data_IF_849923981416
#
_entry.id   IF_849923981416
#
_cell.length_a   1.000
_cell.length_b   1.000
_cell.length_c   1.000
_cell.angle_alpha   90.00
_cell.angle_beta   90.00
_cell.angle_gamma   90.00
#
_symmetry.space_group_name_H-M   'P 1'
#
loop_
_entity.id
_entity.type
_entity.pdbx_description
1 polymer ?
#
# COMPACT_ATOMS: atom_id res chain seq x y z
N UNK A 1 -5.69 24.32 -34.21
CA UNK A 1 -5.04 24.63 -33.06
C UNK A 1 -5.28 24.00 -31.74
N UNK A 2 -5.03 23.45 -30.89
CA UNK A 2 -5.54 23.01 -29.53
C UNK A 2 -6.56 21.70 -29.60
N UNK A 3 -5.58 20.72 -29.87
CA UNK A 3 -6.33 19.34 -29.24
C UNK A 3 -4.95 18.67 -28.74
N UNK A 4 -4.47 19.71 -27.38
CA UNK A 4 -3.15 18.84 -26.58
C UNK A 4 -3.89 18.74 -25.70
N UNK A 5 -4.76 16.76 -25.67
CA UNK A 5 -5.44 16.51 -24.59
C UNK A 5 -4.55 16.13 -23.98
N UNK A 6 -4.95 16.40 -22.24
CA UNK A 6 -5.17 15.99 -20.73
C UNK A 6 -4.28 14.07 -20.58
N UNK A 7 -2.88 13.79 -21.45
CA UNK A 7 -2.75 12.68 -20.94
C UNK A 7 -1.90 13.15 -19.98
N UNK A 8 -2.33 12.37 -18.62
CA UNK A 8 -1.50 12.62 -17.53
C UNK A 8 -1.76 13.84 -16.75
N UNK A 9 -2.82 14.29 -17.40
CA UNK A 9 -3.05 15.55 -15.53
C UNK A 9 -3.79 15.26 -14.62
N UNK A 10 -3.25 15.11 -13.33
CA UNK A 10 -3.78 14.34 -12.04
C UNK A 10 -5.31 14.96 -11.86
N UNK A 11 -5.77 16.48 -12.45
CA UNK A 11 -6.83 16.91 -12.39
C UNK A 11 -7.82 16.90 -13.57
N UNK A 12 -8.50 17.00 -13.55
CA UNK A 12 -9.10 16.70 -15.04
C UNK A 12 -9.61 17.86 -15.58
N UNK A 13 -9.96 18.31 -16.51
CA UNK A 13 -9.62 19.75 -17.08
C UNK A 13 -10.64 20.82 -16.58
N UNK A 14 -12.23 19.71 -17.12
CA UNK A 14 -13.50 20.42 -15.67
C UNK A 14 -13.85 20.82 -14.48
N UNK A 15 -13.68 19.44 -13.75
CA UNK A 15 -13.29 19.64 -12.74
C UNK A 15 -11.81 20.52 -11.81
N UNK A 16 -10.58 20.59 -12.23
CA UNK A 16 -9.61 21.96 -12.54
C UNK A 16 -10.36 23.23 -12.31
N UNK A 17 -11.00 23.29 -13.49
CA UNK A 17 -11.42 24.49 -13.86
C UNK A 17 -12.96 24.76 -12.57
N UNK A 18 -13.53 23.65 -12.03
CA UNK A 18 -14.21 24.45 -11.39
C UNK A 18 -13.65 24.33 -9.80
N UNK A 19 -12.52 23.58 -9.46
CA UNK A 19 -11.78 23.71 -8.38
C UNK A 19 -11.27 24.76 -8.17
N UNK A 20 -10.37 25.47 -9.04
CA UNK A 20 -10.28 27.00 -9.31
C UNK A 20 -10.97 27.91 -8.76
N UNK A 21 -12.55 27.57 -9.38
CA UNK A 21 -13.13 28.93 -9.14
C UNK A 21 -14.03 28.92 -7.99
N UNK A 22 -13.65 27.99 -7.31
CA UNK A 22 -14.24 27.77 -5.87
C UNK A 22 -13.38 27.80 -4.98
N UNK A 23 -11.97 28.78 -5.53
CA UNK A 23 -10.76 28.74 -4.36
C UNK A 23 -10.40 27.46 -3.53
N UNK A 24 -10.49 25.91 -4.09
CA UNK A 24 -10.13 24.86 -3.62
C UNK A 24 -9.11 24.30 -4.31
N UNK A 25 -8.24 24.62 -5.09
CA UNK A 25 -6.67 24.70 -6.05
C UNK A 25 -6.67 25.84 -6.16
N UNK A 26 -5.39 26.12 -5.46
CA UNK A 26 -3.99 27.02 -5.81
C UNK A 26 -3.12 26.07 -6.70
N UNK A 27 -2.71 27.26 -7.56
CA UNK A 27 -1.22 27.10 -8.24
C UNK A 27 -0.07 28.05 -8.05
N UNK A 28 0.86 27.56 -7.45
CA UNK A 28 2.49 28.46 -7.43
C UNK A 28 2.63 29.00 -8.15
N UNK A 29 3.20 30.16 -7.61
CA UNK A 29 3.29 31.39 -8.51
C UNK A 29 4.94 31.30 -7.99
N UNK A 30 5.91 31.41 -8.94
CA UNK A 30 6.15 30.77 -9.94
C UNK A 30 5.68 29.14 -10.20
N UNK A 31 4.74 28.71 -11.43
CA UNK A 31 4.42 27.56 -11.50
C UNK A 31 6.23 26.35 -11.18
N UNK A 32 6.07 25.08 -10.88
CA UNK A 32 7.07 24.21 -9.94
C UNK A 32 6.48 23.13 -10.31
N UNK A 33 5.65 22.47 -10.96
CA UNK A 33 5.10 21.32 -11.52
C UNK A 33 4.07 20.74 -10.25
N UNK A 34 3.87 21.48 -9.26
CA UNK A 34 2.65 21.70 -8.11
C UNK A 34 1.11 21.92 -8.06
N UNK A 35 0.94 21.53 -7.60
CA UNK A 35 -0.68 22.05 -7.00
C UNK A 35 -0.55 22.06 -5.34
N UNK A 36 -1.24 22.81 -5.04
CA UNK A 36 -2.16 22.47 -3.76
C UNK A 36 -3.39 22.48 -4.00
N UNK A 37 -4.11 21.35 -3.26
CA UNK A 37 -5.59 21.25 -3.18
C UNK A 37 -6.42 21.01 -1.95
N UNK A 38 -7.32 21.59 -1.77
CA UNK A 38 -8.10 21.46 -0.55
C UNK A 38 -8.16 19.96 -0.42
N UNK A 39 -7.90 19.29 1.04
CA UNK A 39 -7.67 18.16 1.44
C UNK A 39 -9.23 17.63 1.19
N UNK A 40 -10.38 18.14 0.90
CA UNK A 40 -11.97 17.96 0.58
C UNK A 40 -11.94 16.87 -0.99
N UNK A 41 -11.07 17.53 -1.31
CA UNK A 41 -11.24 17.47 -3.00
C UNK A 41 -10.19 16.34 -3.24
N UNK A 42 -9.32 15.41 -2.42
CA UNK A 42 -8.53 14.42 -3.43
C UNK A 42 -8.62 13.43 -3.58
N UNK A 43 -9.81 12.76 -3.09
CA UNK A 43 -10.07 11.67 -3.36
C UNK A 43 -11.66 11.47 -3.51
N UNK A 44 -12.33 10.68 -4.19
CA UNK A 44 -14.22 10.47 -3.73
C UNK A 44 -14.57 10.68 -1.93
N UNK A 45 -13.52 10.33 -0.96
CA UNK A 45 -13.84 10.46 0.26
C UNK A 45 -13.56 11.49 0.98
N UNK A 46 -12.08 12.08 0.65
CA UNK A 46 -11.85 12.95 1.18
C UNK A 46 -12.82 14.30 1.70
N UNK A 47 -13.91 14.56 1.33
CA UNK A 47 -15.15 15.11 1.49
C UNK A 47 -15.33 14.76 3.27
N UNK A 48 -16.16 13.42 3.61
CA UNK A 48 -15.80 12.88 4.32
C UNK A 48 -15.05 12.68 5.63
N UNK A 49 -13.67 12.43 4.99
CA UNK A 49 -12.62 12.21 6.16
C UNK A 49 -12.04 13.51 6.93
N UNK A 50 -12.33 14.96 5.56
CA UNK A 50 -11.94 16.01 6.01
C UNK A 50 -13.34 16.86 6.57
N UNK A 51 -14.11 16.24 6.57
CA UNK A 51 -15.92 17.28 7.03
C UNK A 51 -15.59 18.55 8.31
N UNK A 52 -14.39 18.21 8.87
CA UNK A 52 -13.93 19.00 10.01
C UNK A 52 -13.57 20.50 9.47
N UNK A 53 -12.75 20.33 7.95
CA UNK A 53 -12.18 20.54 7.26
C UNK A 53 -13.70 22.12 6.82
N UNK A 54 -13.44 23.18 7.14
CA UNK A 54 -14.19 24.02 6.29
C UNK A 54 -14.04 24.05 4.85
N UNK A 55 -14.94 24.07 3.91
CA UNK A 55 -14.81 24.38 2.48
C UNK A 55 -14.08 26.09 2.00
N UNK A 56 -14.29 26.87 3.40
CA UNK A 56 -14.10 28.12 3.01
C UNK A 56 -12.52 28.62 3.61
N UNK A 57 -12.02 27.44 4.28
CA UNK A 57 -10.45 27.39 4.53
C UNK A 57 -9.32 28.27 3.46
N UNK A 58 -9.00 29.49 3.98
CA UNK A 58 -8.10 30.00 2.99
C UNK A 58 -6.52 28.93 2.82
N UNK A 59 -6.33 28.95 2.41
CA UNK A 59 -4.21 28.76 2.13
C UNK A 59 -3.84 29.32 3.28
N UNK A 60 -3.68 30.59 2.91
CA UNK A 60 -3.07 31.35 4.32
C UNK A 60 -3.08 31.33 5.15
N UNK A 61 -4.63 30.80 5.91
CA UNK A 61 -4.67 31.30 7.42
C UNK A 61 -5.12 29.68 7.53
N UNK A 62 -4.87 28.54 6.65
CA UNK A 62 -4.83 27.39 7.27
C UNK A 62 -4.49 26.33 5.82
N UNK A 63 -2.92 26.40 6.42
CA UNK A 63 -2.23 25.83 5.33
C UNK A 63 -2.53 24.16 5.17
N UNK A 64 -3.10 23.63 6.41
CA UNK A 64 -3.14 22.29 6.79
C UNK A 64 -4.87 21.51 6.28
N UNK A 65 -5.30 22.73 5.75
CA UNK A 65 -6.60 22.32 4.96
C UNK A 65 -5.90 21.83 3.57
N UNK A 66 -5.00 22.24 3.06
CA UNK A 66 -4.57 21.79 1.72
C UNK A 66 -3.33 20.62 1.80
N UNK A 67 -3.32 20.05 0.70
CA UNK A 67 -2.13 18.76 0.70
C UNK A 67 -1.22 19.72 -1.18
N UNK A 68 -0.39 19.54 -0.97
CA UNK A 68 0.58 19.75 -2.54
C UNK A 68 0.74 18.30 -2.59
N UNK A 69 0.50 18.13 -4.31
CA UNK A 69 0.58 17.12 -5.32
C UNK A 69 1.03 17.64 -6.35
N UNK A 70 1.54 16.71 -7.19
CA UNK A 70 1.94 17.08 -8.57
C UNK A 70 0.99 17.52 -9.61
N UNK A 71 1.06 18.66 -10.67
CA UNK A 71 0.13 18.29 -11.43
C UNK A 71 -0.34 17.49 -12.62
N UNK A 72 1.05 16.62 -12.71
CA UNK A 72 1.24 15.65 -13.74
C UNK A 72 1.64 14.28 -13.01
N UNK A 73 0.88 12.94 -13.35
CA UNK A 73 1.50 11.84 -12.86
C UNK A 73 2.58 11.51 -13.27
N UNK A 74 2.89 11.82 -14.30
CA UNK A 74 4.41 11.73 -15.23
C UNK A 74 4.93 12.75 -15.18
N UNK A 75 5.44 13.30 -13.92
CA UNK A 75 6.37 14.50 -14.22
C UNK A 75 7.85 14.26 -13.04
N UNK A 76 8.75 15.48 -13.27
CA UNK A 76 10.07 15.33 -12.34
C UNK A 76 8.92 16.06 -10.78
N UNK A 77 7.76 16.36 -10.63
CA UNK A 77 7.45 16.90 -8.99
C UNK A 77 6.68 15.35 -8.65
N UNK A 78 6.27 14.69 -9.68
CA UNK A 78 6.12 13.08 -9.00
C UNK A 78 6.89 12.37 -8.67
N UNK A 79 8.63 12.22 -9.34
CA UNK A 79 9.45 11.40 -9.18
C UNK A 79 10.17 12.23 -7.29
N UNK A 80 9.80 13.78 -7.26
CA UNK A 80 9.88 14.05 -5.70
C UNK A 80 8.68 13.95 -4.94
N UNK A 81 7.87 14.11 -5.60
CA UNK A 81 6.52 13.03 -4.68
C UNK A 81 6.43 12.15 -3.78
N UNK A 82 7.10 10.95 -4.99
CA UNK A 82 7.29 9.71 -4.55
C UNK A 82 7.92 9.12 -3.17
N UNK A 83 9.07 10.38 -3.44
CA UNK A 83 10.17 10.55 -2.20
C UNK A 83 11.49 10.82 -2.64
N UNK A 84 11.97 11.04 -3.54
CA UNK A 84 13.32 11.34 -4.32
C UNK A 84 13.54 13.58 -3.67
N UNK A 85 14.81 13.77 -3.47
CA UNK A 85 15.00 14.90 -3.87
C UNK A 85 14.88 15.79 -4.57
N UNK A 86 15.42 16.68 -5.01
CA UNK A 86 15.30 17.89 -5.54
C UNK A 86 16.28 17.43 -7.12
N UNK A 87 17.32 17.31 -6.28
CA UNK A 87 18.88 17.10 -7.42
C UNK A 87 18.18 15.65 -7.82
N UNK A 88 18.42 14.25 -7.35
CA UNK A 88 17.94 12.88 -7.78
C UNK A 88 17.00 13.20 -8.46
N UNK A 89 15.50 13.74 -8.30
CA UNK A 89 14.45 13.81 -9.47
C UNK A 89 14.78 14.48 -10.43
N UNK A 90 15.62 15.97 -10.49
CA UNK A 90 16.15 16.09 -12.04
C UNK A 90 16.83 14.95 -12.58
N UNK A 91 17.71 14.27 -12.49
CA UNK A 91 18.58 13.26 -12.58
C UNK A 91 17.52 12.18 -13.55
N UNK A 92 16.42 11.53 -12.63
CA UNK A 92 15.51 10.94 -12.87
C UNK A 92 14.80 11.04 -13.85
N UNK A 93 14.51 12.05 -13.74
CA UNK A 93 13.54 13.00 -14.99
C UNK A 93 14.07 13.15 -16.48
N UNK A 94 15.55 13.63 -16.25
CA UNK A 94 16.23 13.44 -17.44
C UNK A 94 16.16 12.37 -18.50
N UNK A 95 16.84 11.21 -17.36
CA UNK A 95 16.87 10.11 -17.90
C UNK A 95 15.22 9.46 -18.49
N UNK A 96 13.89 10.29 -18.14
CA UNK A 96 12.95 9.39 -18.63
C UNK A 96 12.25 10.10 -19.93
N UNK A 97 12.95 11.98 -19.63
CA UNK A 97 12.73 12.34 -20.70
C UNK A 97 13.11 12.07 -21.92
N UNK A 98 14.68 12.25 -21.86
CA UNK A 98 15.87 11.27 -22.94
C UNK A 98 16.24 10.11 -23.03
N UNK A 99 14.95 9.21 -22.83
CA UNK A 99 14.57 7.77 -23.35
C UNK A 99 15.85 7.22 -24.37
N UNK A 100 16.74 6.01 -24.51
CA UNK A 100 17.13 5.66 -25.65
C UNK A 100 16.20 4.84 -26.79
N UNK A 101 16.71 5.10 -27.69
CA UNK A 101 15.92 4.44 -28.68
C UNK A 101 16.34 2.83 -28.41
N UNK A 102 15.47 1.78 -28.29
CA UNK A 102 15.88 0.40 -28.28
C UNK A 102 14.30 -0.91 -28.23
N UNK A 103 15.21 -2.22 -27.54
CA UNK A 103 14.08 -2.70 -27.48
C UNK A 103 12.73 -2.72 -26.27
N UNK A 104 12.92 -1.50 -25.25
CA UNK A 104 12.27 -1.23 -24.05
C UNK A 104 11.79 0.43 -24.23
N UNK A 105 10.86 0.25 -24.32
CA UNK A 105 9.75 1.56 -24.47
C UNK A 105 9.34 2.14 -23.18
N UNK A 106 8.84 3.24 -23.29
CA UNK A 106 8.08 4.10 -22.22
C UNK A 106 6.63 3.66 -22.34
N UNK A 107 5.90 3.28 -21.16
CA UNK A 107 4.36 3.28 -21.23
C UNK A 107 3.71 4.23 -21.90
N UNK A 108 4.24 5.60 -22.28
CA UNK A 108 4.13 6.43 -22.86
C UNK A 108 4.01 6.71 -24.42
N UNK A 109 5.35 6.15 -24.84
CA UNK A 109 5.37 5.50 -26.16
C UNK A 109 4.63 5.09 -27.02
N UNK A 110 3.84 5.19 -28.21
CA UNK A 110 3.74 4.02 -29.11
C UNK A 110 3.85 2.92 -28.79
N UNK A 111 3.37 2.17 -28.62
CA UNK A 111 3.07 0.03 -28.58
C UNK A 111 2.40 -0.88 -29.58
N UNK A 112 3.43 -1.25 -30.30
CA UNK A 112 3.07 -2.30 -31.12
C UNK A 112 2.27 -3.51 -30.38
N UNK A 113 2.35 -3.50 -29.02
CA UNK A 113 1.46 -4.90 -28.41
C UNK A 113 2.92 -5.97 -28.13
N UNK A 114 3.54 -5.97 -28.72
CA UNK A 114 5.16 -6.90 -28.64
C UNK A 114 5.74 -6.13 -27.53
N UNK A 115 6.28 -4.94 -28.06
CA UNK A 115 7.58 -4.37 -26.95
C UNK A 115 7.45 -4.23 -25.56
N UNK A 116 8.34 -4.47 -24.88
CA UNK A 116 8.27 -4.26 -23.57
C UNK A 116 8.11 -3.07 -23.18
N UNK A 117 7.07 -2.49 -22.48
CA UNK A 117 6.96 -1.12 -21.50
C UNK A 117 7.38 -1.05 -20.11
N UNK A 118 7.94 -0.21 -19.82
CA UNK A 118 8.22 0.21 -18.72
C UNK A 118 7.37 1.24 -17.91
N UNK A 119 6.69 0.87 -17.18
CA UNK A 119 5.94 1.79 -16.27
C UNK A 119 6.95 3.05 -15.61
N UNK A 120 6.10 3.90 -15.66
CA UNK A 120 7.29 5.49 -14.73
C UNK A 120 7.73 5.32 -13.62
N UNK A 121 6.29 4.55 -12.67
CA UNK A 121 6.92 3.78 -11.58
C UNK A 121 8.01 2.83 -11.27
N UNK A 122 8.18 1.74 -12.22
CA UNK A 122 9.26 0.94 -12.21
C UNK A 122 10.36 1.63 -12.09
N UNK A 123 10.72 2.82 -13.11
CA UNK A 123 11.55 3.20 -13.64
C UNK A 123 12.19 4.25 -12.38
N UNK A 124 11.48 4.94 -11.79
CA UNK A 124 11.78 5.76 -10.70
C UNK A 124 12.09 5.16 -9.65
N UNK A 125 11.70 3.68 -9.24
CA UNK A 125 12.23 2.38 -8.24
C UNK A 125 13.43 2.44 -8.22
N UNK A 126 13.91 1.87 -9.98
CA UNK A 126 15.56 1.57 -10.20
C UNK A 126 16.33 2.30 -9.80
N UNK A 127 16.02 3.89 -8.92
CA UNK A 127 16.93 4.43 -8.59
C UNK A 127 17.15 3.99 -6.74
N UNK A 128 16.67 3.55 -6.41
CA UNK A 128 16.77 2.84 -5.29
C UNK A 128 17.67 2.26 -4.78
N UNK A 129 18.59 1.77 -6.41
CA UNK A 129 19.56 0.46 -5.99
C UNK A 129 19.15 -0.97 -6.51
N UNK A 130 20.00 -1.90 -6.59
CA UNK A 130 19.60 -3.04 -6.87
C UNK A 130 19.25 -4.13 -5.80
N UNK A 131 18.41 -4.66 -5.59
CA UNK A 131 18.66 -5.31 -3.94
C UNK A 131 19.11 -6.62 -4.30
N UNK A 132 19.54 -7.16 -5.15
CA UNK A 132 20.56 -8.41 -5.82
C UNK A 132 22.07 -8.03 -5.44
N UNK A 133 22.46 -6.82 -5.20
CA UNK A 133 23.75 -6.33 -5.44
C UNK A 133 24.17 -6.17 -3.70
N UNK A 134 23.20 -5.41 -3.30
CA UNK A 134 23.42 -5.06 -1.67
C UNK A 134 21.97 -3.84 -1.57
N UNK A 135 21.74 -4.53 -0.47
CA UNK A 135 20.64 -4.01 0.82
C UNK A 135 20.58 -3.82 2.11
N UNK A 136 20.35 -2.67 2.67
CA UNK A 136 20.23 -2.69 4.12
C UNK A 136 19.07 -3.23 4.88
N UNK A 137 19.11 -4.04 5.98
CA UNK A 137 18.09 -4.51 6.73
C UNK A 137 18.47 -5.17 8.44
N UNK A 138 19.70 -4.75 8.32
CA UNK A 138 20.26 -5.29 9.99
C UNK A 138 19.16 -3.69 10.51
N UNK A 139 19.38 -3.63 12.28
CA UNK A 139 19.20 -2.64 13.19
C UNK A 139 20.72 -1.57 12.97
N UNK A 140 21.23 -1.31 12.30
CA UNK A 140 22.19 0.15 11.79
C UNK A 140 21.79 1.04 11.15
N UNK A 141 21.04 2.01 12.06
CA UNK A 141 20.78 3.47 11.48
C UNK A 141 21.31 4.18 10.60
N UNK A 142 22.71 3.99 11.03
CA UNK A 142 23.64 4.87 10.55
C UNK A 142 23.70 4.20 8.64
N UNK A 143 23.86 2.99 8.61
CA UNK A 143 23.50 2.07 7.26
C UNK A 143 22.60 2.54 6.53
N UNK A 144 20.99 2.43 7.16
CA UNK A 144 20.07 2.61 6.80
C UNK A 144 20.00 4.21 5.54
N UNK A 145 20.39 5.07 6.91
CA UNK A 145 20.51 6.78 6.34
C UNK A 145 21.31 6.78 5.25
N UNK A 146 22.56 6.36 5.69
CA UNK A 146 23.71 6.21 4.34
C UNK A 146 22.98 5.86 2.96
N UNK A 147 22.34 4.41 2.90
CA UNK A 147 21.73 4.00 1.80
C UNK A 147 20.41 5.07 1.21
N UNK A 148 20.04 5.46 2.01
CA UNK A 148 19.21 6.71 1.57
C UNK A 148 19.46 7.64 1.12
N UNK A 149 20.76 8.66 1.61
CA UNK A 149 21.23 9.43 0.92
C UNK A 149 21.83 9.26 -0.62
N UNK A 150 22.45 8.11 -0.15
CA UNK A 150 23.49 7.72 -1.42
C UNK A 150 22.17 7.45 -2.66
N UNK A 151 21.19 7.18 -2.41
CA UNK A 151 19.56 7.18 -3.14
C UNK A 151 18.87 8.62 -3.76
N UNK A 152 19.64 9.31 -2.71
CA UNK A 152 19.01 10.85 -2.95
C UNK A 152 17.06 11.18 -2.51
N UNK A 153 17.06 9.98 -1.57
CA UNK A 153 15.92 9.97 -0.96
C UNK A 153 15.53 10.93 0.10
N UNK A 154 14.57 11.85 -0.27
CA UNK A 154 14.63 13.07 0.56
C UNK A 154 14.05 12.97 2.08
N UNK A 155 14.84 13.90 2.93
CA UNK A 155 15.03 13.74 4.23
C UNK A 155 13.39 13.87 4.77
N UNK A 156 12.13 14.02 4.38
CA UNK A 156 11.03 13.83 4.70
C UNK A 156 10.58 12.08 4.73
N UNK A 157 11.21 11.69 3.80
CA UNK A 157 10.48 10.13 4.13
C UNK A 157 11.79 9.07 4.59
N UNK A 158 12.93 9.68 4.74
CA UNK A 158 13.71 8.85 5.47
C UNK A 158 13.49 8.93 6.80
N UNK A 159 13.32 10.32 7.87
CA UNK A 159 12.79 10.05 8.86
C UNK A 159 11.15 9.43 9.04
N UNK A 160 10.21 9.68 8.05
CA UNK A 160 9.19 8.77 8.17
C UNK A 160 9.40 7.29 7.96
N UNK A 161 10.54 6.44 7.19
CA UNK A 161 10.33 5.18 7.21
C UNK A 161 11.45 4.93 8.99
N UNK A 162 12.26 5.86 9.02
CA UNK A 162 13.08 5.60 10.00
C UNK A 162 12.45 6.24 11.76
N UNK A 163 11.40 6.51 11.79
CA UNK A 163 11.02 6.75 13.28
C UNK A 163 10.82 5.75 14.01
N UNK A 164 11.81 5.84 15.20
CA UNK A 164 11.61 4.94 16.19
C UNK A 164 10.70 3.78 16.32
N UNK A 165 9.41 4.37 16.57
CA UNK A 165 8.32 4.30 17.45
C UNK A 165 7.35 3.22 16.13
N UNK A 166 8.47 2.89 15.36
CA UNK A 166 8.22 1.94 13.84
C UNK A 166 9.44 0.98 13.59
N UNK A 167 10.47 0.88 14.78
CA UNK A 167 11.49 -0.07 14.41
C UNK A 167 11.10 -1.50 14.40
N UNK A 168 10.30 -1.94 14.82
CA UNK A 168 9.74 -3.41 14.45
C UNK A 168 9.10 -3.99 13.52
N UNK A 169 8.60 -2.39 12.49
CA UNK A 169 7.77 -2.96 11.53
C UNK A 169 8.86 -2.77 10.55
N UNK A 170 9.82 -1.54 10.41
CA UNK A 170 10.84 -1.23 9.76
C UNK A 170 11.45 -2.47 9.48
N UNK A 171 11.93 -3.14 10.67
CA UNK A 171 12.77 -4.48 10.32
C UNK A 171 12.46 -5.65 9.78
N UNK A 172 10.93 -5.59 9.48
CA UNK A 172 10.33 -7.02 8.62
C UNK A 172 10.91 -6.61 7.58
N UNK A 173 11.57 -5.85 6.84
CA UNK A 173 11.53 -5.71 5.45
C UNK A 173 12.96 -5.22 5.42
N UNK A 174 13.52 -4.89 3.88
CA UNK A 174 14.77 -4.23 3.87
C UNK A 174 14.64 -2.36 3.35
N UNK A 175 15.67 -1.67 3.51
CA UNK A 175 15.80 -0.19 2.89
C UNK A 175 15.01 -0.06 1.86
N UNK A 176 15.65 -1.03 0.48
CA UNK A 176 15.09 -1.07 -0.93
C UNK A 176 13.84 -1.03 -0.88
N UNK A 177 13.19 -2.37 0.21
CA UNK A 177 11.79 -3.06 0.08
C UNK A 177 10.57 -1.94 0.74
N UNK A 178 11.45 -0.92 1.63
CA UNK A 178 10.47 -0.04 2.06
C UNK A 178 10.49 1.05 1.19
N UNK A 179 11.33 1.83 0.49
CA UNK A 179 11.28 2.54 -0.74
C UNK A 179 10.70 2.79 -1.73
N UNK A 180 10.72 0.82 -2.12
CA UNK A 180 9.94 0.70 -3.29
C UNK A 180 8.42 0.74 -3.19
N UNK A 181 8.28 0.03 -1.88
CA UNK A 181 6.77 -0.16 -1.22
C UNK A 181 6.10 1.59 -1.00
N UNK A 182 6.67 2.17 -0.67
CA UNK A 182 6.45 3.54 0.00
C UNK A 182 5.82 4.62 -1.23
N UNK A 183 6.94 4.54 -2.72
CA UNK A 183 6.96 5.35 -3.36
C UNK A 183 5.77 4.63 -4.12
N UNK A 184 5.33 3.42 -4.59
CA UNK A 184 4.30 2.49 -4.75
C UNK A 184 2.66 3.05 -4.47
N UNK A 185 2.95 3.08 -3.02
CA UNK A 185 1.61 4.04 -2.42
C UNK A 185 1.52 5.32 -2.60
N UNK A 186 2.50 6.04 -2.94
CA UNK A 186 2.36 7.68 -2.97
C UNK A 186 2.03 7.41 -4.40
N UNK A 187 2.37 6.52 -5.36
CA UNK A 187 1.74 6.45 -6.91
C UNK A 187 0.63 6.40 -6.77
N UNK A 188 -0.13 4.97 -6.28
CA UNK A 188 -1.31 4.58 -6.08
C UNK A 188 -2.21 5.50 -6.03
N UNK A 189 -1.86 6.36 -5.11
CA UNK A 189 -2.05 7.55 -4.36
C UNK A 189 -2.68 8.67 -5.36
N UNK A 190 -2.18 9.57 -6.35
CA UNK A 190 -1.95 10.29 -7.02
C UNK A 190 -2.90 9.26 -8.42
N UNK A 191 -3.21 8.45 -8.43
CA UNK A 191 -3.94 7.82 -9.75
C UNK A 191 -5.37 7.39 -8.62
N UNK A 192 -5.30 7.11 -7.69
CA UNK A 192 -6.99 7.33 -7.00
C UNK A 192 -7.03 9.12 -7.18
N UNK A 193 -6.56 9.94 -6.82
CA UNK A 193 -7.03 11.35 -6.90
C UNK A 193 -7.06 11.59 -8.55
N UNK A 194 -6.33 11.06 -9.34
CA UNK A 194 -6.81 11.40 -10.72
C UNK A 194 -8.20 10.55 -11.51
N UNK A 195 -8.58 9.25 -10.89
CA UNK A 195 -9.75 8.86 -11.21
C UNK A 195 -10.84 9.63 -10.25
N UNK A 196 -10.69 9.76 -9.01
CA UNK A 196 -11.30 10.79 -8.36
C UNK A 196 -12.17 11.90 -8.90
N UNK A 197 -10.88 12.91 -9.91
CA UNK A 197 -11.19 14.14 -10.35
C UNK A 197 -11.81 13.89 -11.78
N UNK A 198 -11.82 12.51 -12.23
CA UNK A 198 -11.95 12.31 -13.84
C UNK A 198 -13.80 11.75 -13.30
N UNK A 199 -14.17 11.40 -12.21
CA UNK A 199 -15.66 10.87 -12.13
C UNK A 199 -16.46 12.39 -11.61
N UNK A 200 -15.69 13.38 -10.74
CA UNK A 200 -15.70 14.53 -10.35
C UNK A 200 -16.18 15.25 -12.10
N UNK A 201 -15.79 15.76 -13.15
CA UNK A 201 -16.34 15.99 -14.20
C UNK A 201 -17.17 15.36 -14.95
N UNK A 202 -17.06 13.99 -15.45
CA UNK A 202 -18.29 13.24 -15.64
C UNK A 202 -19.78 13.83 -14.83
N UNK A 203 -19.53 13.72 -13.28
CA UNK A 203 -21.16 14.69 -12.65
C UNK A 203 -21.42 15.76 -13.20
N UNK A 204 -20.15 16.93 -13.68
CA UNK A 204 -20.51 17.81 -14.12
C UNK A 204 -21.05 17.97 -15.34
N UNK A 205 -20.97 17.15 -16.34
CA UNK A 205 -21.59 16.92 -17.41
C UNK A 205 -22.79 16.36 -17.79
N UNK A 206 -23.16 15.92 -16.70
CA UNK A 206 -24.77 14.92 -16.45
C UNK A 206 -25.59 16.03 -15.39
N UNK A 207 -24.93 16.76 -14.75
CA UNK A 207 -26.02 18.10 -14.28
C UNK A 207 -26.01 19.15 -15.29
N UNK A 208 -25.66 19.41 -16.62
CA UNK A 208 -25.97 20.30 -17.84
C UNK A 208 -26.72 19.62 -18.70
N UNK A 209 -27.70 18.54 -18.26
CA UNK A 209 -28.46 18.42 -19.49
C UNK A 209 -29.91 17.45 -18.86
N UNK A 210 -29.78 17.87 -17.40
CA UNK A 210 -31.34 17.70 -16.88
C UNK A 210 -31.71 18.60 -16.24
N UNK A 211 -32.94 19.39 -16.40
CA UNK A 211 -34.08 19.68 -15.55
C UNK A 211 -34.36 18.65 -14.94
N UNK A 212 -34.65 17.58 -14.13
CA UNK A 212 -35.57 17.01 -13.51
C UNK A 212 -35.40 15.91 -12.32
N UNK A 213 -36.09 16.10 -11.47
CA UNK A 213 -36.52 15.49 -9.83
C UNK A 213 -35.20 15.43 -9.40
N UNK A 214 -34.86 15.83 -7.98
CA UNK A 214 -34.09 15.61 -6.76
C UNK A 214 -35.15 14.38 -6.09
N UNK A 215 -34.27 13.52 -6.42
CA UNK A 215 -34.38 12.47 -5.07
C UNK A 215 -33.32 12.60 -4.61
N UNK A 216 -33.43 12.78 -3.12
CA UNK A 216 -32.01 12.80 -2.42
C UNK A 216 -32.17 10.84 -2.22
N UNK A 217 -30.88 10.41 -2.54
CA UNK A 217 -31.13 9.12 -1.94
C UNK A 217 -29.60 9.35 -1.38
N UNK A 218 -29.55 9.01 0.15
CA UNK A 218 -28.16 9.52 1.05
C UNK A 218 -27.31 7.95 0.80
N UNK A 219 -26.19 8.95 0.98
CA UNK A 219 -25.13 8.12 1.80
C UNK A 219 -24.68 7.27 1.38
N UNK A 220 -23.36 6.05 0.98
CA UNK A 220 -23.14 5.30 0.73
C UNK A 220 -21.16 5.70 0.35
N UNK A 221 -20.28 5.40 1.93
CA UNK A 221 -18.65 6.15 2.41
C UNK A 221 -17.77 5.01 1.03
N UNK A 222 -16.83 5.55 0.67
CA UNK A 222 -16.60 5.19 -0.80
C UNK A 222 -14.80 5.22 -0.60
N UNK A 223 -14.01 4.57 0.60
CA UNK A 223 -12.44 4.85 0.85
C UNK A 223 -11.45 4.00 0.50
N UNK A 224 -11.32 3.69 -1.12
CA UNK A 224 -10.59 2.79 -1.45
C UNK A 224 -9.58 2.72 -2.71
N UNK A 225 -8.19 2.97 -2.20
CA UNK A 225 -7.49 2.87 -3.19
C UNK A 225 -6.92 1.22 -4.08
N UNK A 226 -6.70 0.29 -2.57
CA UNK A 226 -7.05 -1.15 -2.60
C UNK A 226 -8.77 -1.53 -2.24
N UNK A 227 -8.79 -1.34 -1.34
CA UNK A 227 -10.25 -1.83 -0.96
C UNK A 227 -11.66 -1.43 -2.41
N UNK A 228 -10.90 -1.17 -3.96
CA UNK A 228 -12.34 -0.65 -4.64
C UNK A 228 -12.71 -1.95 -4.77
N UNK A 229 -14.45 -2.18 -4.50
CA UNK A 229 -14.98 -2.96 -4.69
C UNK A 229 -14.91 -4.20 -3.81
N UNK A 230 -14.13 -4.13 -2.99
CA UNK A 230 -14.51 -4.51 -1.29
C UNK A 230 -15.54 -4.95 -1.19
N UNK A 231 -16.04 -3.78 -1.02
CA UNK A 231 -17.57 -4.26 -0.47
C UNK A 231 -18.71 -3.94 -1.66
N UNK A 232 -20.18 -4.45 -1.51
CA UNK A 232 -20.40 -4.10 -2.61
C UNK A 232 -21.63 -2.73 -2.04
N UNK A 233 -22.88 -2.31 -2.36
CA UNK A 233 -23.57 -1.02 -2.26
C UNK A 233 -24.29 -1.33 -0.52
N UNK A 234 -24.53 -2.50 -0.29
CA UNK A 234 -25.11 -3.34 0.63
C UNK A 234 -23.74 -3.65 1.98
N UNK A 235 -22.58 -2.99 1.93
CA UNK A 235 -21.67 -3.38 2.83
C UNK A 235 -20.93 -4.55 2.99
N UNK A 236 -21.53 -5.77 1.82
CA UNK A 236 -20.83 -6.93 2.32
C UNK A 236 -19.79 -7.35 1.45
N UNK A 237 -18.74 -8.05 1.58
CA UNK A 237 -17.71 -8.49 1.09
C UNK A 237 -18.08 -9.16 -0.12
N UNK A 238 -17.60 -8.12 -1.59
CA UNK A 238 -17.74 -8.12 -2.77
C UNK A 238 -15.97 -8.81 -3.44
N UNK A 239 -15.21 -8.23 -3.22
CA UNK A 239 -13.83 -8.08 -3.91
C UNK A 239 -12.82 -8.80 -2.95
N UNK A 240 -12.68 -10.07 -1.99
CA UNK A 240 -12.38 -9.94 -1.13
C UNK A 240 -10.38 -10.66 -1.45
N UNK A 241 -10.55 -10.93 -3.15
CA UNK A 241 -9.07 -10.74 -3.68
C UNK A 241 -8.36 -10.00 -3.71
N UNK A 242 -8.54 -8.52 -3.56
CA UNK A 242 -8.28 -7.01 -3.19
C UNK A 242 -7.37 -6.99 -2.23
N UNK A 243 -7.81 -7.86 -0.99
CA UNK A 243 -6.68 -8.22 0.34
C UNK A 243 -5.72 -9.52 0.26
N UNK A 244 -5.56 -9.91 -1.31
CA UNK A 244 -4.59 -11.21 -0.92
C UNK A 244 -3.19 -10.87 -1.03
N UNK A 245 -2.08 -11.07 -0.28
CA UNK A 245 -1.00 -11.04 0.18
C UNK A 245 -0.55 -12.21 -1.61
N UNK A 246 0.57 -11.40 -2.14
CA UNK A 246 1.27 -12.28 -3.23
C UNK A 246 2.46 -12.97 -2.71
N UNK A 247 2.88 -13.86 -2.79
CA UNK A 247 3.84 -14.88 -2.23
C UNK A 247 4.86 -14.39 -2.20
N UNK A 248 6.32 -14.49 -1.67
CA UNK A 248 6.57 -15.31 -0.85
C UNK A 248 6.12 -14.68 0.24
N UNK A 249 5.11 -15.38 1.36
CA UNK A 249 5.01 -14.90 3.05
C UNK A 249 5.56 -15.93 3.70
N UNK A 250 4.80 -15.79 5.01
CA UNK A 250 4.84 -16.79 5.94
C UNK A 250 4.59 -18.39 6.02
N UNK A 251 3.62 -18.27 5.33
CA UNK A 251 2.76 -19.60 5.70
C UNK A 251 2.53 -19.92 3.96
N UNK A 252 3.10 -19.08 2.75
CA UNK A 252 2.77 -19.91 1.70
C UNK A 252 3.81 -19.06 0.94
N UNK A 253 4.74 -20.23 0.01
CA UNK A 253 5.83 -20.04 -0.88
C UNK A 253 5.00 -19.57 -2.57
N UNK A 254 3.97 -20.11 -2.51
CA UNK A 254 3.28 -19.44 -4.58
C UNK A 254 2.19 -19.52 -4.53
N UNK A 255 1.34 -19.84 -3.66
CA UNK A 255 -0.31 -19.12 -3.60
C UNK A 255 -0.65 -17.88 -2.75
N UNK A 256 -0.95 -17.21 -3.36
CA UNK A 256 -1.90 -16.07 -2.52
C UNK A 256 -2.17 -16.57 -1.46
N UNK A 257 -2.36 -15.51 -0.48
CA UNK A 257 -2.90 -15.79 0.69
C UNK A 257 -4.34 -14.77 1.50
N UNK A 258 -5.28 -15.06 2.21
CA UNK A 258 -5.20 -13.82 3.28
C UNK A 258 -4.62 -13.93 4.17
N UNK A 259 -4.38 -12.66 4.92
CA UNK A 259 -4.08 -12.85 6.21
C UNK A 259 -4.51 -11.30 7.17
N UNK A 260 -4.70 -12.02 8.42
CA UNK A 260 -5.57 -11.14 9.39
C UNK A 260 -4.73 -11.27 10.51
N UNK A 261 -4.81 -10.20 11.45
CA UNK A 261 -4.01 -10.23 12.60
C UNK A 261 -5.51 -10.28 13.92
N UNK A 262 -5.39 -10.80 14.69
CA UNK A 262 -6.58 -10.50 15.97
C UNK A 262 -5.97 -9.39 16.59
N UNK A 263 -5.12 -8.88 16.91
CA UNK A 263 -3.98 -8.17 17.58
C UNK A 263 -4.49 -6.63 16.79
N UNK A 264 -5.84 -5.57 17.46
CA UNK A 264 -5.87 -4.84 16.78
C UNK A 264 -5.23 -3.34 17.29
N UNK A 265 -4.01 -3.72 18.27
CA UNK A 265 -2.90 -2.30 18.43
C UNK A 265 -1.96 -2.73 17.57
N UNK A 266 -1.54 -4.30 16.94
CA UNK A 266 -0.18 -4.25 16.11
C UNK A 266 -1.38 -4.09 14.69
N UNK A 267 -2.49 -3.67 14.12
CA UNK A 267 -3.14 -3.85 13.04
C UNK A 267 -3.02 -2.39 12.97
N UNK A 268 -3.50 -1.29 14.21
CA UNK A 268 -3.50 0.25 13.99
C UNK A 268 -2.03 0.52 14.18
N UNK A 269 -0.92 -0.13 14.69
CA UNK A 269 0.46 0.05 14.46
C UNK A 269 1.13 0.08 12.48
N UNK A 270 0.30 -0.93 12.32
CA UNK A 270 0.72 -1.03 10.88
C UNK A 270 0.24 0.12 10.42
N UNK A 271 -1.25 0.25 9.96
CA UNK A 271 -2.03 1.50 9.77
C UNK A 271 -1.16 2.82 10.01
N UNK A 272 -0.52 3.08 11.27
CA UNK A 272 -0.07 4.19 11.32
C UNK A 272 0.69 4.26 10.65
N UNK A 273 1.67 3.60 10.22
CA UNK A 273 2.91 3.54 9.89
C UNK A 273 2.72 3.43 8.38
N UNK A 274 1.89 3.00 7.77
CA UNK A 274 1.67 3.26 6.17
C UNK A 274 0.56 5.02 6.42
N UNK A 275 0.24 5.57 6.88
CA UNK A 275 -0.75 6.50 6.70
C UNK A 275 0.66 7.77 6.98
N UNK A 276 1.98 7.29 7.66
CA UNK A 276 3.21 7.95 8.03
C UNK A 276 3.75 8.16 6.70
N UNK A 277 4.17 7.11 6.20
CA UNK A 277 4.85 6.88 4.75
C UNK A 277 4.27 7.60 3.83
N UNK A 278 2.72 7.63 3.71
CA UNK A 278 2.03 7.97 1.83
C UNK A 278 0.69 8.06 2.85
N UNK A 279 -0.23 7.47 1.20
CA UNK A 279 -1.78 7.95 1.69
C UNK A 279 -2.55 7.47 3.09
N UNK A 280 -3.89 8.00 2.65
CA UNK A 280 -4.25 7.29 4.56
C UNK A 280 -4.73 5.83 4.89
N UNK A 281 -4.39 5.26 5.61
CA UNK A 281 -4.55 3.75 5.62
C UNK A 281 -5.96 3.55 6.66
N UNK A 282 -6.45 2.60 6.09
CA UNK A 282 -7.78 1.98 7.03
C UNK A 282 -7.58 0.35 7.58
N UNK A 283 -7.77 0.27 8.33
CA UNK A 283 -7.94 -1.26 9.10
C UNK A 283 -9.47 -1.78 8.54
N UNK A 284 -9.27 -3.10 8.17
CA UNK A 284 -10.55 -3.62 7.95
C UNK A 284 -10.97 -4.41 8.86
N UNK A 285 -12.09 -4.56 9.72
CA UNK A 285 -12.03 -5.60 9.83
C UNK A 285 -13.15 -6.68 9.45
N UNK A 286 -12.96 -7.98 9.76
CA UNK A 286 -13.27 -9.48 9.15
C UNK A 286 -14.25 -10.11 10.58
N UNK A 287 -15.49 -9.97 10.48
CA UNK A 287 -15.96 -10.82 11.73
C UNK A 287 -16.37 -12.40 10.89
N UNK A 288 -15.60 -13.41 11.41
CA UNK A 288 -15.67 -14.88 10.88
C UNK A 288 -16.49 -15.76 12.13
N UNK A 289 -17.79 -16.23 11.85
CA UNK A 289 -18.47 -16.89 12.95
C UNK A 289 -17.85 -17.89 13.56
N UNK A 290 -17.66 -18.10 15.41
CA UNK A 290 -16.99 -18.93 16.14
C UNK A 290 -16.86 -20.46 15.33
N UNK A 291 -18.12 -20.69 14.82
CA UNK A 291 -18.72 -22.49 14.48
C UNK A 291 -17.55 -22.06 13.29
N UNK A 292 -17.37 -21.67 12.56
CA UNK A 292 -16.56 -21.97 11.28
C UNK A 292 -15.26 -22.73 11.71
N UNK A 293 -14.82 -22.04 12.85
CA UNK A 293 -13.31 -22.39 13.06
C UNK A 293 -13.41 -23.49 13.72
N UNK A 294 -14.85 -23.54 14.92
CA UNK A 294 -14.30 -24.57 15.67
C UNK A 294 -14.99 -25.56 15.25
N UNK A 295 -15.32 -25.55 14.23
CA UNK A 295 -15.95 -27.09 13.37
C UNK A 295 -14.86 -27.52 12.50
N UNK A 296 -14.15 -26.72 12.20
CA UNK A 296 -12.95 -27.08 11.05
C UNK A 296 -12.25 -28.57 11.41
N UNK A 297 -12.36 -29.59 10.91
CA UNK A 297 -11.46 -30.57 10.90
C UNK A 297 -9.96 -30.08 10.99
N UNK A 298 -8.95 -30.92 11.73
CA UNK A 298 -7.84 -31.01 11.81
C UNK A 298 -7.10 -30.82 10.71
N UNK A 299 -7.00 -31.48 9.74
CA UNK A 299 -6.57 -31.59 8.16
C UNK A 299 -6.50 -30.05 7.53
N UNK A 300 -7.91 -29.19 7.52
CA UNK A 300 -8.91 -28.27 7.08
C UNK A 300 -7.81 -26.72 8.23
N UNK A 301 -7.30 -27.18 9.49
CA UNK A 301 -7.08 -25.83 10.27
C UNK A 301 -5.72 -26.63 10.90
N UNK A 302 -4.27 -25.70 10.30
CA UNK A 302 -3.00 -25.98 11.10
C UNK A 302 -2.91 -24.80 12.02
N UNK A 303 -1.78 -25.52 12.74
CA UNK A 303 -1.24 -24.51 13.28
C UNK A 303 0.01 -24.38 13.17
N UNK A 304 1.05 -23.65 13.44
CA UNK A 304 2.43 -23.06 13.42
C UNK A 304 2.76 -21.96 14.51
N UNK A 305 3.27 -22.64 15.39
CA UNK A 305 3.70 -21.40 16.91
C UNK A 305 5.45 -21.19 17.00
N UNK A 306 5.66 -20.41 17.24
CA UNK A 306 7.27 -20.43 17.24
C UNK A 306 7.13 -20.51 19.16
N UNK A 307 8.26 -21.38 19.45
CA UNK A 307 9.41 -21.83 18.84
C UNK A 307 9.39 -23.16 18.07
N UNK A 308 8.50 -23.71 18.03
CA UNK A 308 8.18 -24.89 17.26
C UNK A 308 9.05 -25.38 16.20
N UNK A 309 9.27 -26.61 16.05
CA UNK A 309 10.25 -26.73 14.81
C UNK A 309 8.97 -27.05 13.19
N UNK A 310 7.92 -27.09 13.46
CA UNK A 310 7.21 -26.96 12.28
C UNK A 310 7.06 -25.44 11.75
N UNK A 311 6.83 -24.57 12.82
CA UNK A 311 6.75 -23.24 12.52
C UNK A 311 8.24 -22.85 12.02
N UNK A 312 9.50 -22.91 12.77
CA UNK A 312 10.44 -22.90 11.70
C UNK A 312 10.86 -23.04 10.60
N UNK A 313 10.45 -24.64 10.15
CA UNK A 313 11.02 -25.30 8.95
C UNK A 313 9.63 -24.69 8.10
N UNK A 314 8.36 -24.29 8.15
CA UNK A 314 7.55 -24.07 7.06
C UNK A 314 7.92 -22.59 7.14
N UNK A 315 8.26 -21.75 7.79
CA UNK A 315 8.35 -20.43 7.77
C UNK A 315 9.78 -19.85 6.69
N UNK A 316 11.03 -20.48 7.05
CA UNK A 316 12.15 -20.94 6.50
C UNK A 316 11.45 -21.33 4.85
N UNK A 317 11.08 -22.31 4.20
CA UNK A 317 10.66 -23.08 3.19
C UNK A 317 9.55 -22.06 2.39
N UNK A 318 8.99 -21.16 3.35
CA UNK A 318 7.78 -20.38 2.34
C UNK A 318 8.76 -19.16 2.10
N UNK A 319 9.40 -18.28 2.80
CA UNK A 319 9.64 -17.19 2.57
C UNK A 319 11.18 -17.33 1.26
N UNK A 320 11.88 -18.47 1.67
CA UNK A 320 13.00 -18.57 0.81
C UNK A 320 12.84 -18.92 -0.59
N UNK A 321 11.31 -19.63 -0.75
CA UNK A 321 10.38 -20.20 -2.06
C UNK A 321 10.85 -21.60 -2.10
N UNK A 322 11.59 -22.25 -1.20
CA UNK A 322 11.93 -23.38 -1.32
C UNK A 322 10.93 -24.74 -1.42
N UNK A 323 11.21 -25.78 -1.91
CA UNK A 323 10.11 -26.72 -2.19
C UNK A 323 9.93 -27.11 -0.34
N UNK A 324 8.12 -27.35 -0.06
CA UNK A 324 8.01 -27.86 1.23
C UNK A 324 8.23 -29.62 1.56
N UNK A 325 9.00 -29.60 2.60
CA UNK A 325 8.73 -31.05 2.85
C UNK A 325 7.52 -32.11 3.00
N UNK A 326 7.61 -33.53 2.98
CA UNK A 326 6.30 -33.88 2.74
C UNK A 326 5.32 -34.11 4.24
N UNK A 327 5.67 -33.91 5.28
CA UNK A 327 5.59 -33.14 6.65
C UNK A 327 4.98 -32.21 6.82
N UNK A 328 5.31 -31.08 6.08
CA UNK A 328 4.87 -30.01 5.97
C UNK A 328 3.74 -29.77 5.04
N UNK A 329 3.16 -30.59 3.50
CA UNK A 329 2.62 -30.32 2.92
C UNK A 329 1.05 -29.95 3.36
N UNK A 330 0.46 -30.46 4.73
CA UNK A 330 -0.56 -30.41 5.05
C UNK A 330 -0.91 -28.43 5.15
N UNK A 331 0.46 -27.70 5.61
CA UNK A 331 0.47 -26.46 5.40
C UNK A 331 -0.45 -26.12 4.13
N UNK A 332 -0.23 -26.15 3.12
CA UNK A 332 -0.30 -26.22 1.65
C UNK A 332 -1.85 -26.41 1.51
N UNK A 333 -1.97 -27.05 2.06
CA UNK A 333 -3.74 -27.65 1.46
C UNK A 333 -5.02 -27.48 2.90
N UNK A 334 -4.52 -26.65 3.83
CA UNK A 334 -5.17 -26.15 4.90
C UNK A 334 -6.07 -25.03 4.44
N UNK A 335 -7.19 -25.18 4.88
CA UNK A 335 -7.81 -23.87 4.36
C UNK A 335 -7.91 -22.44 5.69
N UNK A 336 -7.13 -22.92 6.63
CA UNK A 336 -6.92 -21.84 7.73
C UNK A 336 -5.72 -22.40 8.32
N UNK A 337 -4.71 -21.31 8.37
CA UNK A 337 -3.32 -21.40 8.90
C UNK A 337 -3.41 -20.19 10.23
N UNK A 338 -2.85 -21.01 11.52
CA UNK A 338 -3.40 -20.09 12.78
C UNK A 338 -1.50 -20.41 13.29
N UNK A 339 -0.82 -18.87 12.78
CA UNK A 339 1.01 -19.21 13.62
C UNK A 339 1.12 -17.60 13.69
N UNK A 340 2.54 -17.83 14.17
CA UNK A 340 3.11 -16.97 14.84
C UNK A 340 3.46 -15.86 13.26
N UNK A 341 3.47 -14.47 13.43
CA UNK A 341 3.96 -13.62 12.68
C UNK A 341 5.86 -13.22 12.75
N UNK A 342 6.03 -13.74 11.64
CA UNK A 342 7.54 -13.80 11.07
C UNK A 342 8.28 -12.39 10.84
N UNK A 343 9.15 -11.99 11.81
CA UNK A 343 9.81 -10.86 11.80
C UNK A 343 10.99 -11.32 10.72
N UNK A 344 11.43 -10.11 10.26
CA UNK A 344 13.14 -9.94 9.16
C UNK A 344 12.26 -10.23 8.05
N UNK A 345 13.13 -9.33 7.31
CA UNK A 345 13.02 -9.70 5.56
C UNK A 345 13.81 -11.25 5.16
N UNK A 346 13.02 -11.55 4.11
CA UNK A 346 13.37 -12.81 3.85
C UNK A 346 15.18 -12.56 3.35
N UNK A 347 15.81 -12.26 3.09
CA UNK A 347 17.46 -12.78 3.07
C UNK A 347 17.78 -12.88 4.39
N UNK A 348 17.10 -12.22 5.58
CA UNK A 348 17.30 -13.03 6.99
C UNK A 348 17.58 -14.50 7.01
N UNK A 349 16.28 -15.12 6.36
CA UNK A 349 16.06 -16.68 6.39
C UNK A 349 16.94 -17.45 5.75
N UNK A 350 17.46 -16.35 4.17
CA UNK A 350 18.47 -17.42 3.31
C UNK A 350 19.78 -17.36 3.56
N UNK A 351 19.73 -16.44 5.11
CA UNK A 351 21.33 -16.75 5.35
C UNK A 351 21.29 -17.51 6.51
N UNK A 352 20.25 -18.68 6.93
CA UNK A 352 20.30 -19.31 8.20
C UNK A 352 19.58 -20.43 7.88
N UNK A 353 19.42 -21.53 8.74
CA UNK A 353 19.09 -22.53 8.77
C UNK A 353 17.90 -22.57 9.86
N UNK A 354 16.51 -23.85 9.27
CA UNK A 354 15.60 -23.36 10.40
C UNK A 354 15.97 -24.11 11.63
N UNK A 355 17.13 -24.87 12.06
CA UNK A 355 17.50 -24.88 13.07
C UNK A 355 18.14 -23.71 13.94
N UNK A 356 18.04 -22.55 13.52
CA UNK A 356 19.00 -21.70 14.08
C UNK A 356 17.61 -20.38 14.35
N UNK A 357 16.53 -20.74 14.12
CA UNK A 357 15.12 -19.63 13.83
C UNK A 357 14.93 -19.49 15.44
N UNK A 358 15.58 -20.08 16.62
CA UNK A 358 15.17 -19.73 17.92
C UNK A 358 15.05 -18.73 18.79
N UNK A 359 15.02 -17.15 18.20
CA UNK A 359 15.90 -16.09 18.98
C UNK A 359 14.02 -15.35 18.69
N UNK A 360 13.69 -14.86 19.74
CA UNK A 360 12.68 -13.99 20.05
C UNK A 360 12.66 -12.79 18.85
N UNK A 361 13.72 -12.10 18.40
CA UNK A 361 13.83 -11.62 17.28
C UNK A 361 13.46 -11.57 15.63
N UNK A 362 13.03 -13.51 15.59
CA UNK A 362 12.31 -14.06 14.82
C UNK A 362 10.53 -14.20 14.33
N UNK A 363 10.11 -12.77 15.49
CA UNK A 363 9.14 -12.86 15.33
C UNK A 363 8.37 -11.70 15.89
N UNK A 364 7.06 -10.96 15.48
CA UNK A 364 6.98 -9.95 16.00
C UNK A 364 6.15 -9.88 17.27
N UNK A 365 6.74 -9.14 17.86
CA UNK A 365 6.30 -8.78 19.04
C UNK A 365 4.87 -7.97 19.54
N UNK A 366 3.85 -8.50 20.29
CA UNK A 366 3.22 -7.20 20.72
C UNK A 366 2.60 -7.37 22.43
N UNK A 367 2.25 -6.70 23.18
CA UNK A 367 1.57 -6.32 24.76
C UNK A 367 1.60 -8.04 24.85
N UNK A 368 1.77 -8.33 26.05
CA UNK A 368 1.02 -9.79 26.66
C UNK A 368 0.28 -9.21 27.52
N UNK A 369 -0.69 -10.75 27.91
CA UNK A 369 -1.93 -10.36 28.99
C UNK A 369 -1.55 -9.57 30.53
N UNK A 370 -0.13 -9.65 30.52
CA UNK A 370 0.41 -9.87 31.68
C UNK A 370 0.84 -7.74 31.80
N UNK A 371 1.01 -6.82 32.56
CA UNK A 371 1.75 -5.67 31.96
C UNK A 371 2.86 -5.80 32.58
N UNK A 372 3.75 -5.11 31.30
CA UNK A 372 4.49 -5.88 30.68
C UNK A 372 5.67 -6.58 30.46
N UNK A 373 4.14 -7.40 30.03
CA UNK A 373 4.19 -8.57 29.41
C UNK A 373 4.84 -8.35 28.12
N UNK A 374 5.48 -9.43 27.27
CA UNK A 374 5.60 -10.12 25.82
C UNK A 374 4.98 -11.10 25.17
N UNK A 375 4.61 -10.96 24.17
CA UNK A 375 4.22 -12.30 23.33
C UNK A 375 4.05 -12.28 21.65
N UNK A 376 4.40 -13.08 21.39
CA UNK A 376 4.74 -13.05 19.98
C UNK A 376 3.28 -12.90 19.82
N UNK A 377 2.92 -11.99 18.43
CA UNK A 377 1.58 -11.90 17.56
C UNK A 377 1.71 -13.10 16.52
N UNK A 378 0.03 -13.13 16.53
CA UNK A 378 -0.32 -14.58 15.75
C UNK A 378 -1.06 -13.61 14.46
N UNK A 379 -1.17 -14.31 13.24
CA UNK A 379 -1.78 -13.92 12.27
C UNK A 379 -2.61 -15.65 11.98
N UNK A 380 -3.84 -15.11 11.26
CA UNK A 380 -4.73 -16.09 10.49
C UNK A 380 -4.86 -15.83 9.11
N UNK A 381 -4.52 -16.79 8.64
CA UNK A 381 -4.25 -16.75 6.94
C UNK A 381 -4.74 -17.81 6.67
N UNK A 382 -5.84 -17.14 5.74
CA UNK A 382 -7.18 -17.90 5.02
C UNK A 382 -6.39 -18.36 3.48
N UNK A 383 -6.46 -19.51 2.79
CA UNK A 383 -6.49 -20.05 1.86
C UNK A 383 -7.42 -18.69 0.78
N UNK A 384 -6.34 -18.81 -0.77
CA UNK A 384 -6.97 -17.97 -1.61
C UNK A 384 -7.67 -18.96 -2.39
N UNK A 385 -7.70 -20.47 -2.17
CA UNK A 385 -8.66 -20.93 -3.04
C UNK A 385 -10.22 -20.87 -2.74
N UNK A 386 -11.04 -21.34 -3.52
CA UNK A 386 -12.46 -21.32 -3.07
C UNK A 386 -13.27 -21.77 -1.72
N UNK A 387 -12.56 -22.75 -0.98
CA UNK A 387 -13.40 -22.97 0.37
C UNK A 387 -12.48 -21.79 1.52
N UNK A 388 -11.30 -21.56 1.47
CA UNK A 388 -11.09 -20.32 2.12
C UNK A 388 -11.68 -18.83 2.03
N UNK A 389 -11.90 -18.78 0.46
CA UNK A 389 -12.76 -17.71 0.21
C UNK A 389 -14.22 -17.67 0.82
N UNK A 390 -14.98 -18.81 0.74
CA UNK A 390 -16.43 -19.29 1.30
C UNK A 390 -16.26 -19.04 2.74
N UNK A 391 -15.12 -19.42 3.55
CA UNK A 391 -15.30 -19.62 5.21
C UNK A 391 -15.15 -17.62 5.38
N UNK A 392 -14.58 -16.71 4.22
CA UNK A 392 -14.85 -15.37 4.73
C UNK A 392 -16.06 -14.85 4.54
N UNK A 393 -17.04 -15.56 3.43
CA UNK A 393 -18.31 -14.70 2.91
C UNK A 393 -19.31 -15.26 3.82
N UNK A 394 -18.97 -16.41 4.36
CA UNK A 394 -20.51 -16.40 5.09
C UNK A 394 -20.68 -16.22 6.59
N UNK A 395 -21.62 -14.87 6.73
CA UNK A 395 -23.28 -13.95 7.04
C UNK A 395 -22.09 -13.30 8.22
N UNK A 396 -21.48 -12.24 7.28
CA UNK A 396 -20.66 -11.16 8.11
C UNK A 396 -21.83 -10.35 8.86
N UNK A 397 -21.73 -9.96 10.02
CA UNK A 397 -22.50 -8.68 10.75
C UNK A 397 -20.65 -7.76 10.39
N UNK A 398 -20.99 -6.81 10.05
CA UNK A 398 -19.90 -5.84 10.11
C UNK A 398 -20.29 -4.87 10.57
N UNK A 399 -19.70 -4.39 11.50
CA UNK A 399 -19.84 -3.37 12.28
C UNK A 399 -18.33 -1.39 11.99
#
# INVERSE_FOLDING_TARGET
>A
MTRNSSVGDILAPGDAAQLIKLDLVNLPNPPNGSIQIHRRRLNRTSDAVHKNIPLNANIESRPDAFATIPEKLISKATIEFVGFNSDKATEIWGGWVNWPSGCIIREIDPSDGTTLAVSFIDWAKRHTGNPLEYDVWEDDNSAWFRHMEQCGIATELQNSIMDPRFKDMRLTGTCIGWLRNTMELRYEWLEEIQRASAEREKALEHQGTSTQSKKQSGLASRYQARINGLFDHEGNLAKIQLLSSPPSTDFSRSKSMYYFTPDYSLARKQATWIKQRGPPAVIVQIAVQDSVVTSMDLDDMQCAFWPNSNWRELVWHCRIKRRLPNELKKYNDAILIIGTIANRPNVYYEQRSPAELTSEDCVIGVGGPNEGGYRAAVQYVFSSDDEGKRSLKTKQDIR
#
